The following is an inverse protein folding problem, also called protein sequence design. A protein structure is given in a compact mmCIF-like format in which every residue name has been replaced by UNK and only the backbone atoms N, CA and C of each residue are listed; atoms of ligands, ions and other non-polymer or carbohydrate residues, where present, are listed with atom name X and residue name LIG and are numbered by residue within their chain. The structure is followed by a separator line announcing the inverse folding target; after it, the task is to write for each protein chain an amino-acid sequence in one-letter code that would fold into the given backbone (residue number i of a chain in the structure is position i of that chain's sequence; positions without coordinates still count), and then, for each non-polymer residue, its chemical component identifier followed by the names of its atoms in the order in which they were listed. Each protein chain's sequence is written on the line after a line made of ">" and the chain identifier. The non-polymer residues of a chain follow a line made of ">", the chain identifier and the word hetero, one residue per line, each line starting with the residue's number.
data_IF_602502190399
#
_entry.id   IF_602502190399
#
_cell.length_a   1.000
_cell.length_b   1.000
_cell.length_c   1.000
_cell.angle_alpha   90.00
_cell.angle_beta   90.00
_cell.angle_gamma   90.00
#
_symmetry.space_group_name_H-M   'P 1'
#
loop_
_entity.id
_entity.type
_entity.pdbx_description
1 polymer ?
#
# COMPACT_ATOMS: atom_id res chain seq x y z
N UNK A 1 -33.86 0.56 2.18
CA UNK A 1 -32.94 0.65 2.14
C UNK A 1 -31.61 -0.30 1.02
N UNK A 2 -31.17 0.19 0.44
CA UNK A 2 -30.00 -1.10 -0.50
C UNK A 2 -28.97 -1.72 0.15
N UNK A 3 -29.04 -2.88 -0.46
CA UNK A 3 -28.00 -3.86 0.16
C UNK A 3 -26.71 -3.87 -1.02
N UNK A 4 -25.63 -4.07 -0.04
CA UNK A 4 -24.34 -4.30 -0.32
C UNK A 4 -23.66 -5.21 0.00
N UNK A 5 -22.76 -5.51 -1.29
CA UNK A 5 -22.02 -7.08 -0.31
C UNK A 5 -20.39 -5.80 -0.52
N UNK A 6 -19.44 -5.78 0.33
CA UNK A 6 -18.53 -5.80 1.07
C UNK A 6 -17.44 -6.59 1.24
N UNK A 7 -16.32 -7.65 0.08
CA UNK A 7 -15.52 -8.12 0.46
C UNK A 7 -14.01 -7.39 0.86
N UNK A 8 -13.75 -7.57 2.38
CA UNK A 8 -12.37 -7.82 3.16
C UNK A 8 -11.20 -7.84 3.02
N UNK A 9 -10.01 -7.92 2.83
CA UNK A 9 -8.83 -8.77 3.57
C UNK A 9 -8.10 -8.52 4.47
N UNK A 10 -6.71 -8.91 4.70
CA UNK A 10 -5.67 -8.24 5.24
C UNK A 10 -3.97 -9.39 5.06
N UNK A 11 -3.75 -8.56 4.93
CA UNK A 11 -2.11 -9.42 4.87
C UNK A 11 -1.67 -10.09 5.94
N UNK A 12 -1.84 -11.45 5.79
CA UNK A 12 -1.30 -11.98 6.82
C UNK A 12 -0.25 -12.66 6.61
N UNK A 13 1.00 -12.40 7.37
CA UNK A 13 2.29 -12.81 7.47
C UNK A 13 2.53 -14.23 7.67
N UNK A 14 3.36 -14.88 6.62
CA UNK A 14 3.60 -16.67 6.77
C UNK A 14 5.55 -16.30 6.86
N UNK A 15 6.06 -17.05 8.01
CA UNK A 15 7.27 -17.12 8.32
C UNK A 15 7.58 -18.21 8.53
N UNK A 16 8.89 -18.76 8.08
CA UNK A 16 9.44 -19.92 8.34
C UNK A 16 10.95 -19.95 9.18
N UNK A 17 11.55 -20.52 9.90
CA UNK A 17 12.97 -20.23 10.32
C UNK A 17 13.57 -21.58 10.32
N UNK A 18 14.82 -21.31 9.66
CA UNK A 18 15.99 -22.21 9.40
C UNK A 18 17.07 -21.66 9.93
N UNK A 19 18.28 -22.69 9.60
CA UNK A 19 19.42 -22.36 10.48
C UNK A 19 19.91 -22.59 8.60
N UNK A 20 20.94 -21.89 8.47
CA UNK A 20 21.95 -22.14 7.03
C UNK A 20 23.42 -21.95 7.77
N UNK A 21 23.96 -22.73 6.85
CA UNK A 21 25.67 -23.38 7.43
C UNK A 21 26.16 -21.80 5.70
N UNK A 22 27.03 -20.68 6.36
CA UNK A 22 26.93 -19.74 4.94
C UNK A 22 28.52 -18.81 5.96
N UNK A 23 29.28 -18.17 5.02
CA UNK A 23 30.25 -17.39 5.19
C UNK A 23 30.30 -16.00 5.61
N UNK A 24 28.50 -16.15 5.79
CA UNK A 24 28.62 -14.56 5.98
C UNK A 24 27.08 -13.97 6.37
N UNK A 25 26.67 -13.22 6.90
CA UNK A 25 25.12 -12.65 7.04
C UNK A 25 24.67 -13.14 6.12
N UNK A 26 25.05 -11.81 5.07
CA UNK A 26 24.94 -11.70 3.00
C UNK A 26 24.02 -13.01 2.88
N UNK A 27 25.52 -14.25 3.14
CA UNK A 27 25.42 -15.31 2.36
C UNK A 27 24.30 -16.13 3.04
N UNK A 28 23.94 -16.13 4.41
CA UNK A 28 22.75 -16.83 5.00
C UNK A 28 21.66 -16.08 4.13
N UNK A 29 21.08 -15.10 4.14
CA UNK A 29 19.93 -14.05 3.60
C UNK A 29 20.14 -14.66 2.16
N UNK A 30 21.01 -14.59 0.96
CA UNK A 30 20.48 -15.35 -0.34
C UNK A 30 20.31 -17.01 0.19
N UNK A 31 21.33 -17.22 1.07
CA UNK A 31 20.54 -18.79 0.99
C UNK A 31 19.38 -19.09 1.46
N UNK A 32 18.73 -18.29 2.10
CA UNK A 32 17.34 -18.54 2.79
C UNK A 32 16.33 -17.65 1.47
N UNK A 33 16.80 -17.30 0.83
CA UNK A 33 16.04 -15.99 -0.24
C UNK A 33 15.74 -17.32 -1.46
N UNK A 34 16.71 -18.28 -1.51
CA UNK A 34 16.70 -19.18 -2.53
C UNK A 34 16.44 -20.33 -1.99
N UNK A 35 15.63 -20.80 -0.82
CA UNK A 35 15.24 -22.09 -0.59
C UNK A 35 13.83 -22.22 -0.65
N UNK A 36 13.06 -23.16 -1.40
CA UNK A 36 11.78 -22.83 -2.01
C UNK A 36 11.03 -23.95 -0.75
N UNK A 37 11.56 -24.37 0.18
CA UNK A 37 10.60 -25.20 1.14
C UNK A 37 10.08 -24.59 2.02
N UNK A 38 8.48 -24.69 2.05
CA UNK A 38 7.75 -23.99 3.29
C UNK A 38 6.81 -24.86 3.90
N UNK A 39 7.41 -26.08 3.72
CA UNK A 39 6.66 -27.17 4.37
C UNK A 39 6.31 -26.96 6.42
N UNK A 40 7.60 -26.19 6.53
CA UNK A 40 7.61 -25.66 8.07
C UNK A 40 7.05 -24.25 8.64
N UNK A 41 6.52 -23.93 7.75
CA UNK A 41 6.18 -22.26 7.80
C UNK A 41 4.74 -22.44 8.82
N UNK A 42 4.72 -20.55 9.28
CA UNK A 42 3.78 -20.49 10.16
C UNK A 42 3.13 -19.27 9.89
N UNK A 43 1.91 -19.32 9.87
CA UNK A 43 1.11 -17.82 10.00
C UNK A 43 1.66 -17.06 11.27
N UNK A 44 1.40 -15.54 11.14
CA UNK A 44 1.60 -15.03 12.35
C UNK A 44 0.33 -13.78 12.11
N UNK A 45 -1.02 -14.47 12.65
CA UNK A 45 -1.96 -13.64 12.76
C UNK A 45 -1.82 -12.68 13.64
N UNK A 46 -0.84 -12.23 14.65
CA UNK A 46 -0.81 -11.08 16.15
C UNK A 46 0.03 -9.78 14.84
N UNK A 47 0.69 -10.08 14.29
CA UNK A 47 1.34 -9.39 13.85
C UNK A 47 0.59 -9.32 11.93
N UNK A 48 -0.61 -9.34 11.90
CA UNK A 48 -1.62 -9.53 10.59
C UNK A 48 -1.45 -7.80 10.43
N UNK A 49 -1.66 -7.44 8.72
CA UNK A 49 -1.76 -6.43 8.88
C UNK A 49 -3.33 -5.70 8.70
N UNK A 50 -3.50 -4.13 8.37
CA UNK A 50 -4.97 -3.71 8.24
C UNK A 50 -5.86 -4.45 7.48
N UNK A 51 -7.12 -4.57 7.85
CA UNK A 51 -8.01 -5.27 7.07
C UNK A 51 -8.62 -3.79 6.02
N UNK A 52 -8.61 -4.20 4.51
CA UNK A 52 -8.74 -3.35 3.53
C UNK A 52 -9.97 -4.06 2.69
N UNK A 53 -11.02 -3.11 1.37
CA UNK A 53 -11.70 -3.49 1.24
C UNK A 53 -10.88 -3.83 -0.52
N UNK A 54 -11.47 -5.05 -1.20
CA UNK A 54 -10.81 -5.93 -2.24
C UNK A 54 -12.09 -5.83 -3.12
N UNK A 55 -13.59 -5.55 -2.93
CA UNK A 55 -14.48 -6.12 -3.84
C UNK A 55 -16.03 -5.27 -2.95
N UNK A 56 -16.15 -4.89 -4.11
CA UNK A 56 -17.55 -4.19 -3.75
C UNK A 56 -19.17 -4.06 -4.71
N UNK A 57 -20.04 -4.76 -4.42
CA UNK A 57 -20.89 -5.10 -5.22
C UNK A 57 -22.46 -4.26 -4.60
N UNK A 58 -23.38 -4.32 -5.59
CA UNK A 58 -24.51 -3.64 -5.08
C UNK A 58 -25.21 -5.29 -5.61
N UNK A 59 -26.12 -5.27 -4.30
CA UNK A 59 -27.11 -5.75 -4.27
C UNK A 59 -26.59 -7.43 -2.69
N UNK A 60 -26.89 -8.18 -2.28
CA UNK A 60 -26.64 -9.61 -1.61
C UNK A 60 -25.26 -11.12 -2.36
N UNK A 61 -24.74 -9.97 -3.40
CA UNK A 61 -24.23 -11.64 -4.53
C UNK A 61 -22.95 -11.02 -4.71
N UNK A 62 -21.69 -11.40 -4.32
CA UNK A 62 -20.64 -10.84 -4.91
C UNK A 62 -20.37 -11.46 -6.43
N UNK A 63 -19.54 -10.86 -7.12
CA UNK A 63 -19.22 -11.61 -8.71
C UNK A 63 -20.73 -11.54 -9.71
N UNK A 64 -21.62 -11.67 -9.47
CA UNK A 64 -23.45 -11.87 -9.82
C UNK A 64 -23.31 -10.45 -10.86
N UNK A 65 -23.00 -9.15 -10.31
CA UNK A 65 -22.68 -8.41 -10.72
C UNK A 65 -21.64 -7.71 -10.95
N UNK A 66 -21.14 -6.44 -12.06
CA UNK A 66 -19.69 -5.45 -12.19
C UNK A 66 -19.81 -4.76 -10.25
N UNK A 67 -18.08 -5.01 -10.07
CA UNK A 67 -18.26 -4.73 -9.14
C UNK A 67 -17.77 -2.70 -8.82
N UNK A 68 -17.98 -1.93 -8.45
CA UNK A 68 -18.16 -0.46 -7.97
C UNK A 68 -16.68 -0.29 -7.36
N UNK A 69 -16.34 0.67 -8.01
CA UNK A 69 -15.25 1.14 -7.81
C UNK A 69 -15.21 1.23 -6.30
N UNK A 70 -14.26 1.02 -5.91
CA UNK A 70 -13.77 0.66 -4.30
C UNK A 70 -12.77 2.59 -4.07
N UNK A 71 -13.44 3.43 -3.13
CA UNK A 71 -13.34 4.82 -2.93
C UNK A 71 -11.87 4.22 -1.80
N UNK A 72 -10.62 5.06 -2.69
CA UNK A 72 -9.09 4.49 -2.04
C UNK A 72 -8.87 4.98 -0.86
N UNK A 73 -9.89 5.65 -0.03
CA UNK A 73 -9.42 5.48 1.44
C UNK A 73 -9.79 4.10 2.20
N UNK A 74 -10.32 2.99 1.06
CA UNK A 74 -10.56 1.98 1.98
C UNK A 74 -9.55 0.98 1.38
N UNK A 75 -8.77 1.72 0.51
CA UNK A 75 -7.17 0.41 0.40
C UNK A 75 -6.03 0.31 1.22
N UNK A 76 -5.41 -0.74 1.79
CA UNK A 76 -4.76 -0.82 2.43
C UNK A 76 -3.66 0.58 2.60
N UNK A 77 -3.00 1.55 3.54
CA UNK A 77 -2.33 2.54 4.16
C UNK A 77 -1.30 1.99 3.29
N UNK A 78 -1.05 0.22 3.49
CA UNK A 78 1.09 0.34 3.08
C UNK A 78 0.82 0.78 1.40
N UNK A 79 -0.22 0.26 0.80
CA UNK A 79 -0.14 0.62 -0.69
C UNK A 79 -0.57 2.21 -1.10
N UNK A 80 -1.63 2.73 -0.41
CA UNK A 80 -1.38 4.07 -0.50
C UNK A 80 -0.59 4.93 -0.64
N UNK A 81 0.09 4.68 0.75
CA UNK A 81 1.62 5.28 0.87
C UNK A 81 2.62 5.13 -0.21
N UNK A 82 2.62 3.73 -0.68
CA UNK A 82 3.90 3.12 -2.10
C UNK A 82 3.32 4.67 -3.04
N UNK A 83 1.99 3.87 -3.17
CA UNK A 83 1.48 4.96 -4.85
C UNK A 83 1.39 6.56 -4.49
N UNK A 84 1.19 7.21 -3.35
CA UNK A 84 1.98 8.27 -3.10
C UNK A 84 3.03 8.32 -3.06
N UNK A 85 4.01 7.80 -2.62
CA UNK A 85 5.71 8.03 -2.65
C UNK A 85 5.86 8.25 -4.41
N UNK A 86 5.16 7.33 -5.31
CA UNK A 86 5.69 8.14 -6.82
C UNK A 86 5.05 9.19 -7.11
N UNK A 87 4.09 9.76 -6.43
CA UNK A 87 3.20 11.09 -6.99
C UNK A 87 4.25 11.94 -6.62
N UNK A 88 4.42 12.35 -4.81
CA UNK A 88 5.55 12.99 -4.25
C UNK A 88 7.00 13.04 -5.02
N UNK A 89 7.44 11.82 -5.53
CA UNK A 89 8.57 11.84 -6.21
C UNK A 89 8.49 12.70 -7.60
N UNK A 90 7.48 12.62 -7.88
CA UNK A 90 7.33 13.00 -9.21
C UNK A 90 7.38 14.45 -8.83
N UNK A 91 6.41 15.02 -8.13
CA UNK A 91 6.21 16.68 -7.84
C UNK A 91 7.82 16.91 -7.24
N UNK A 92 8.99 16.28 -6.24
CA UNK A 92 9.88 17.28 -6.39
C UNK A 92 10.99 16.90 -7.27
N UNK A 93 10.73 16.10 -8.15
CA UNK A 93 11.64 16.16 -9.33
C UNK A 93 11.78 17.69 -10.48
N UNK A 94 10.34 18.00 -10.40
CA UNK A 94 10.35 19.32 -11.29
C UNK A 94 10.99 20.93 -10.69
N UNK A 95 11.02 20.77 -9.29
CA UNK A 95 11.88 22.34 -8.96
C UNK A 95 13.06 21.87 -8.39
N UNK A 96 13.70 20.67 -8.60
CA UNK A 96 15.35 19.85 -7.97
C UNK A 96 15.83 20.07 -9.34
N UNK A 97 15.50 20.56 -10.64
CA UNK A 97 16.15 21.00 -11.64
C UNK A 97 17.05 21.96 -11.62
N UNK A 98 17.99 21.62 -12.68
CA UNK A 98 19.53 22.52 -12.33
C UNK A 98 18.76 24.35 -12.53
N UNK A 99 18.07 24.64 -13.34
CA UNK A 99 17.44 25.96 -13.26
C UNK A 99 16.44 25.97 -12.58
N UNK A 100 15.69 25.00 -11.74
CA UNK A 100 14.38 25.34 -10.74
C UNK A 100 13.12 25.50 -12.06
N UNK A 101 12.21 25.67 -11.22
CA UNK A 101 11.02 26.10 -11.61
C UNK A 101 11.04 27.48 -12.34
N UNK A 102 10.25 28.05 -13.60
CA UNK A 102 10.17 29.03 -14.26
C UNK A 102 8.72 29.44 -12.79
N UNK A 103 8.66 31.17 -13.20
CA UNK A 103 7.74 31.36 -12.36
C UNK A 103 6.23 30.64 -13.20
N UNK A 104 5.92 30.69 -14.89
CA UNK A 104 4.72 30.45 -15.59
C UNK A 104 4.74 28.41 -14.82
N UNK A 105 5.79 28.05 -14.60
CA UNK A 105 5.68 26.44 -13.85
C UNK A 105 4.98 26.16 -12.78
N UNK A 106 5.58 27.12 -11.61
CA UNK A 106 5.64 27.32 -10.21
C UNK A 106 4.26 27.57 -10.39
N UNK A 107 3.53 28.29 -10.62
CA UNK A 107 2.00 28.57 -10.83
C UNK A 107 0.95 27.24 -11.21
N UNK A 108 1.85 26.49 -12.23
CA UNK A 108 1.16 25.47 -12.20
C UNK A 108 1.28 24.17 -11.27
N UNK A 109 2.75 24.05 -11.02
CA UNK A 109 2.83 23.01 -9.75
C UNK A 109 2.29 23.40 -8.83
N UNK A 110 2.55 24.02 -8.24
CA UNK A 110 2.07 24.74 -6.64
C UNK A 110 0.79 23.66 -6.11
N UNK A 111 -0.58 24.28 -6.56
CA UNK A 111 -2.07 23.35 -6.64
C UNK A 111 -2.17 22.10 -6.62
N UNK A 112 -0.86 21.00 -7.49
CA UNK A 112 -0.86 20.12 -7.74
C UNK A 112 -0.07 19.30 -6.66
N UNK A 113 1.11 20.14 -6.47
CA UNK A 113 1.78 19.78 -4.93
C UNK A 113 1.30 20.38 -3.53
N UNK A 114 -0.02 21.25 -3.40
CA UNK A 114 -1.40 21.28 -2.55
C UNK A 114 -1.90 20.36 -2.31
N UNK A 115 -2.47 19.67 -3.41
CA UNK A 115 -3.40 18.91 -3.30
C UNK A 115 -2.41 17.13 -2.86
N UNK A 116 -1.34 16.88 -3.89
CA UNK A 116 -0.28 15.78 -3.61
C UNK A 116 -0.54 15.65 -1.93
N UNK A 117 0.28 16.80 -0.90
CA UNK A 117 0.68 17.01 0.62
C UNK A 117 -0.76 16.40 0.79
N UNK A 118 -2.12 17.37 0.17
CA UNK A 118 -3.70 17.36 1.27
C UNK A 118 -3.71 15.68 1.54
N UNK A 119 -3.67 14.94 0.18
CA UNK A 119 -3.64 13.56 0.35
C UNK A 119 -2.55 12.57 0.99
N UNK A 120 -1.46 13.23 1.32
CA UNK A 120 -0.61 12.44 2.24
C UNK A 120 -0.69 12.94 3.59
N UNK A 121 -1.18 13.80 3.78
CA UNK A 121 -1.61 14.27 5.13
C UNK A 121 -3.01 13.15 5.51
N UNK A 122 -4.15 12.96 4.79
CA UNK A 122 -5.25 11.94 4.79
C UNK A 122 -5.14 10.61 5.19
N UNK A 123 -3.58 10.57 4.54
CA UNK A 123 -3.32 8.40 4.25
C UNK A 123 -2.37 8.69 5.92
N UNK A 124 -1.53 9.90 6.50
CA UNK A 124 -1.00 10.12 7.52
C UNK A 124 -1.83 10.01 8.69
N UNK A 125 -2.22 11.08 8.75
CA UNK A 125 -3.44 11.21 10.00
C UNK A 125 -4.94 10.37 10.09
N UNK A 126 -5.16 9.80 9.34
CA UNK A 126 -5.83 8.25 9.08
C UNK A 126 -5.42 6.88 9.21
N UNK A 127 -4.91 6.41 10.27
CA UNK A 127 -4.88 5.54 10.60
C UNK A 127 -6.29 5.18 11.59
N UNK A 128 -7.19 4.22 10.73
CA UNK A 128 -8.74 3.75 11.14
C UNK A 128 -9.31 4.26 11.77
N UNK A 129 -9.93 5.32 12.17
CA UNK A 129 -10.57 5.74 13.27
C UNK A 129 -10.84 4.64 14.22
N UNK A 130 -10.09 4.46 15.40
CA UNK A 130 -10.24 3.78 16.18
C UNK A 130 -11.59 3.42 17.34
N UNK A 131 -12.19 1.90 17.11
CA UNK A 131 -12.68 1.39 18.30
C UNK A 131 -12.93 0.03 18.47
#
# INVERSE_FOLDING_TARGET
>A
MPFFTVETTYHLPVYRRRTYEAASADDACRVAISDDGWEDAKEDVDTSGETYVTGLWKGRQAYAVPDIPIPERFDETVQRKAEMFSILLALLREPAQKMGLSQHDFERWLPRAQTAIARADAIVGNPAEGE
#
